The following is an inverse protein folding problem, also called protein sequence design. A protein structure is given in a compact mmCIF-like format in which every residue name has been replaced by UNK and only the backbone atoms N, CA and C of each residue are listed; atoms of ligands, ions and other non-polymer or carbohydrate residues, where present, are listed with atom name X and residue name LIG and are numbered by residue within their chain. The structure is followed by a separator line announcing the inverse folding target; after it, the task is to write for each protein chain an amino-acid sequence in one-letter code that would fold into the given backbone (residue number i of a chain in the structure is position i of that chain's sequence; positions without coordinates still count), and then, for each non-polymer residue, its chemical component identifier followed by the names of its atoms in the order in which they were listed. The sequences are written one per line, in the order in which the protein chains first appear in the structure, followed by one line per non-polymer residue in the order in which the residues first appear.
data_IF_447093977385
#
_entry.id   IF_447093977385
#
_cell.length_a   1.000
_cell.length_b   1.000
_cell.length_c   1.000
_cell.angle_alpha   90.00
_cell.angle_beta   90.00
_cell.angle_gamma   90.00
#
_symmetry.space_group_name_H-M   'P 1'
#
loop_
_entity.id
_entity.type
_entity.pdbx_description
1 polymer ?
#
# COMPACT_ATOMS: atom_id res chain seq x y z
N UNK A 1 26.67 15.73 -6.26
CA UNK A 1 26.27 14.58 -6.07
C UNK A 1 24.83 14.27 -5.78
N UNK A 2 23.49 14.20 -6.37
CA UNK A 2 22.38 14.10 -5.71
C UNK A 2 21.39 12.97 -6.78
N UNK A 3 21.72 12.31 -7.56
CA UNK A 3 21.50 11.33 -8.79
C UNK A 3 20.78 10.04 -7.08
N UNK A 4 21.40 9.54 -6.96
CA UNK A 4 21.32 8.15 -6.10
C UNK A 4 19.79 8.03 -4.62
N UNK A 5 19.75 9.12 -4.84
CA UNK A 5 18.48 9.41 -3.50
C UNK A 5 17.15 9.63 -4.09
N UNK A 6 17.00 9.84 -5.17
CA UNK A 6 15.46 10.11 -6.02
C UNK A 6 14.76 8.40 -6.69
N UNK A 7 15.71 7.76 -6.95
CA UNK A 7 15.51 6.55 -7.21
C UNK A 7 15.28 5.39 -6.39
N UNK A 8 15.86 5.71 -5.22
CA UNK A 8 16.01 4.57 -3.93
C UNK A 8 14.53 4.61 -3.35
N UNK A 9 13.55 6.11 -3.74
CA UNK A 9 12.23 6.32 -2.87
C UNK A 9 11.52 5.59 -3.84
N UNK A 10 11.47 5.85 -4.81
CA UNK A 10 10.61 5.23 -6.34
C UNK A 10 10.71 3.65 -6.31
N UNK A 11 11.73 2.74 -6.20
CA UNK A 11 12.20 1.40 -6.30
C UNK A 11 11.49 0.84 -5.25
N UNK A 12 11.45 1.46 -3.54
CA UNK A 12 10.57 1.39 -2.50
C UNK A 12 9.13 1.40 -2.89
N UNK A 13 8.72 2.59 -3.17
CA UNK A 13 7.21 2.20 -3.79
C UNK A 13 7.07 1.30 -4.47
N UNK A 14 7.56 1.20 -5.41
CA UNK A 14 7.19 -0.36 -6.35
C UNK A 14 7.38 -1.71 -5.70
N UNK A 15 7.54 -1.54 -4.32
CA UNK A 15 7.88 -2.99 -3.80
C UNK A 15 6.87 -2.96 -2.55
N UNK A 16 6.00 -1.91 -2.78
CA UNK A 16 4.87 -1.76 -1.61
C UNK A 16 3.74 -2.75 -2.69
N UNK A 17 2.87 -3.49 -1.61
CA UNK A 17 2.13 -4.48 -1.86
C UNK A 17 0.86 -4.25 -0.80
N UNK A 18 -0.16 -4.52 -1.11
CA UNK A 18 -1.33 -4.02 -0.48
C UNK A 18 -1.51 -5.70 0.32
N UNK A 19 -1.74 -5.68 1.58
CA UNK A 19 -1.94 -6.55 2.72
C UNK A 19 -2.82 -7.40 2.27
N UNK A 20 -4.12 -6.69 2.32
CA UNK A 20 -5.23 -7.32 2.05
C UNK A 20 -5.65 -7.58 0.53
N UNK A 21 -6.03 -6.58 -0.56
CA UNK A 21 -6.09 -7.28 -2.07
C UNK A 21 -4.94 -7.56 -2.76
N UNK A 22 -3.28 -7.75 -2.43
CA UNK A 22 -2.83 -7.67 -2.96
C UNK A 22 -1.79 -7.35 -3.96
N UNK A 23 -2.79 -5.95 -4.72
CA UNK A 23 -2.80 -4.54 -5.61
C UNK A 23 -1.06 -4.39 -5.33
N UNK A 24 -0.31 -4.43 -6.41
CA UNK A 24 1.07 -3.56 -6.42
C UNK A 24 0.91 -1.97 -6.84
N UNK A 25 -0.29 -1.65 -7.63
CA UNK A 25 -0.47 -0.67 -7.79
C UNK A 25 -1.74 0.34 -7.00
N UNK A 26 -1.56 1.52 -7.01
CA UNK A 26 -2.53 2.32 -5.87
C UNK A 26 -2.36 3.87 -6.08
N UNK A 27 -3.08 4.57 -6.23
CA UNK A 27 -3.00 6.17 -5.79
C UNK A 27 -2.40 6.68 -4.86
N UNK A 28 -2.63 5.75 -3.29
CA UNK A 28 -1.95 5.98 -2.42
C UNK A 28 -1.96 5.08 -1.51
N UNK A 29 -0.78 4.91 -0.65
CA UNK A 29 -0.23 3.98 0.18
C UNK A 29 -0.96 4.36 1.57
N UNK A 30 -1.12 3.38 2.65
CA UNK A 30 -1.50 3.52 3.94
C UNK A 30 -0.18 2.51 4.80
N UNK A 31 0.02 3.12 5.79
CA UNK A 31 1.02 2.48 6.64
C UNK A 31 -0.10 1.55 7.73
N UNK A 32 -0.53 0.35 7.69
CA UNK A 32 -0.73 -0.55 8.82
C UNK A 32 -0.41 -0.89 9.88
N UNK A 33 0.50 -1.50 9.23
CA UNK A 33 1.87 -2.23 10.82
C UNK A 33 3.17 -1.70 10.19
N UNK A 34 4.33 -2.18 11.26
CA UNK A 34 5.39 -1.88 10.38
C UNK A 34 6.34 -2.56 8.90
N UNK A 35 5.72 -3.28 8.58
CA UNK A 35 5.95 -3.85 7.56
C UNK A 35 4.49 -3.79 6.27
N UNK A 36 3.80 -3.84 6.69
CA UNK A 36 2.35 -4.03 6.15
C UNK A 36 1.95 -2.49 5.21
N UNK A 37 1.13 -2.54 4.05
CA UNK A 37 0.69 -1.14 3.94
C UNK A 37 -0.58 -1.83 2.90
N UNK A 38 -1.56 -0.73 3.32
CA UNK A 38 -3.04 -0.93 2.37
C UNK A 38 -3.17 -0.13 1.10
N UNK A 39 -3.83 -0.40 0.56
CA UNK A 39 -3.86 0.56 -0.85
C UNK A 39 -5.01 1.42 -0.45
N UNK A 40 -5.48 2.35 -1.36
CA UNK A 40 -6.88 3.59 -0.98
C UNK A 40 -7.94 2.66 -0.83
N UNK A 41 -8.35 1.74 -1.69
CA UNK A 41 -9.74 1.03 -1.82
C UNK A 41 -9.58 0.41 -0.28
N UNK A 42 -8.72 -0.42 0.28
CA UNK A 42 -8.40 -1.28 1.12
C UNK A 42 -8.46 -0.32 2.44
N UNK A 43 -7.82 0.62 2.98
CA UNK A 43 -7.78 1.73 3.62
C UNK A 43 -9.53 2.13 3.69
N UNK A 44 -9.86 2.96 2.87
CA UNK A 44 -11.36 3.53 2.84
C UNK A 44 -12.57 2.31 3.34
N UNK A 45 -12.11 1.13 3.09
CA UNK A 45 -12.77 0.04 3.28
C UNK A 45 -12.97 -0.21 4.91
N UNK A 46 -11.54 -0.37 5.62
CA UNK A 46 -11.13 -0.54 6.67
C UNK A 46 -11.88 0.53 7.60
N UNK A 47 -11.81 1.94 7.28
CA UNK A 47 -12.24 2.77 7.76
C UNK A 47 -13.79 3.14 8.07
N UNK A 48 -14.27 3.13 7.39
CA UNK A 48 -15.88 2.55 7.07
C UNK A 48 -16.47 1.51 7.88
N UNK A 49 -15.81 0.49 7.84
CA UNK A 49 -16.39 -1.00 8.41
C UNK A 49 -16.08 -1.39 9.48
N UNK A 50 -14.50 -1.12 9.37
CA UNK A 50 -13.95 -1.62 10.87
C UNK A 50 -13.11 -2.69 10.87
N UNK A 51 -13.20 -3.34 9.33
CA UNK A 51 -12.74 -4.52 8.98
C UNK A 51 -12.31 -4.75 7.49
N UNK A 52 -11.73 -5.90 7.24
CA UNK A 52 -10.55 -5.93 5.96
C UNK A 52 -11.92 -6.01 5.14
N UNK A 53 -12.06 -6.09 3.86
CA UNK A 53 -12.84 -6.92 2.93
C UNK A 53 -12.71 -7.90 2.49
N UNK A 54 -13.36 -8.78 1.92
CA UNK A 54 -13.33 -10.02 1.50
C UNK A 54 -12.69 -10.10 -0.13
N UNK A 55 -11.79 -10.46 0.10
CA UNK A 55 -11.29 -10.81 -1.18
C UNK A 55 -11.86 -11.98 -1.91
N UNK A 56 -12.91 -11.85 -2.11
CA UNK A 56 -13.44 -13.03 -2.97
C UNK A 56 -12.35 -12.74 -4.25
N UNK A 57 -12.12 -13.93 -4.46
CA UNK A 57 -11.28 -14.20 -5.61
C UNK A 57 -11.69 -14.66 -6.64
#
# INVERSE_FOLDING_TARGET
MEIGNKISGIIEVNKRKCFNCRVTQTQQWYNLLKEHYLCNECNAYKHKYGKFRSNEL
#
